data_IF_440453905143
#
_entry.id   IF_440453905143
#
_cell.length_a   1.000
_cell.length_b   1.000
_cell.length_c   1.000
_cell.angle_alpha   90.00
_cell.angle_beta   90.00
_cell.angle_gamma   90.00
#
_symmetry.space_group_name_H-M   'P 1'
#
loop_
_entity.id
_entity.type
_entity.pdbx_description
1 polymer ?
#
# COMPACT_ATOMS: atom_id res chain seq x y z
N UNK A 1 24.62 42.14 -24.32
CA UNK A 1 24.78 40.25 -25.33
C UNK A 1 23.66 40.37 -25.83
N UNK A 2 24.03 39.94 -27.47
CA UNK A 2 22.80 40.16 -28.41
C UNK A 2 21.59 38.81 -27.56
N UNK A 3 20.40 39.33 -27.96
CA UNK A 3 19.24 38.56 -27.35
C UNK A 3 18.61 38.16 -28.65
N UNK A 4 18.85 36.70 -28.41
CA UNK A 4 18.53 36.07 -29.61
C UNK A 4 17.03 35.86 -28.92
N UNK A 5 15.96 36.88 -29.25
CA UNK A 5 14.40 36.54 -29.31
C UNK A 5 14.04 35.90 -30.74
N UNK A 6 14.48 34.26 -30.40
CA UNK A 6 13.60 33.60 -31.02
C UNK A 6 12.01 33.38 -31.24
N UNK A 7 11.37 33.53 -31.60
CA UNK A 7 8.90 33.28 -31.53
C UNK A 7 9.15 31.66 -31.98
N UNK A 8 9.00 31.22 -30.64
CA UNK A 8 8.52 29.87 -30.87
C UNK A 8 7.00 29.94 -30.39
N UNK A 9 6.52 29.30 -31.07
CA UNK A 9 4.72 28.34 -31.37
C UNK A 9 5.06 27.51 -30.40
N UNK A 10 4.09 27.87 -29.40
CA UNK A 10 4.21 26.39 -28.33
C UNK A 10 2.66 26.00 -28.38
N UNK A 11 2.21 26.01 -29.71
CA UNK A 11 1.01 25.45 -30.20
C UNK A 11 1.09 24.39 -31.01
N UNK A 12 0.45 22.89 -30.19
CA UNK A 12 0.31 21.94 -30.81
C UNK A 12 1.66 21.21 -30.43
N UNK A 13 1.29 20.03 -30.40
CA UNK A 13 1.95 19.15 -29.16
C UNK A 13 2.25 17.66 -30.19
N UNK A 14 0.92 17.55 -30.86
CA UNK A 14 1.51 16.23 -32.00
C UNK A 14 3.15 16.65 -32.79
N UNK A 15 2.85 15.33 -33.25
CA UNK A 15 4.46 15.35 -34.19
C UNK A 15 3.70 15.95 -35.29
N UNK A 16 2.50 16.03 -36.36
CA UNK A 16 2.08 16.75 -38.06
C UNK A 16 2.12 18.57 -37.05
N UNK A 17 1.54 18.74 -36.17
CA UNK A 17 1.95 20.30 -35.63
C UNK A 17 3.80 20.28 -34.96
N UNK A 18 4.53 19.79 -34.52
CA UNK A 18 5.65 19.48 -33.99
C UNK A 18 6.47 19.76 -35.42
N UNK A 19 6.41 18.99 -36.60
CA UNK A 19 6.83 19.13 -37.80
C UNK A 19 7.23 20.19 -38.38
N UNK A 20 5.73 21.02 -38.52
CA UNK A 20 4.99 22.21 -39.00
C UNK A 20 6.01 23.43 -38.16
N UNK A 21 5.83 23.27 -37.17
CA UNK A 21 6.49 24.31 -36.23
C UNK A 21 8.30 24.40 -36.70
N UNK A 22 8.25 23.26 -36.53
CA UNK A 22 9.94 23.33 -36.47
C UNK A 22 10.26 23.88 -38.29
N UNK A 23 9.68 23.28 -39.18
CA UNK A 23 10.07 23.70 -40.82
C UNK A 23 9.55 25.00 -40.72
N UNK A 24 8.51 26.00 -39.90
CA UNK A 24 8.36 27.42 -40.06
C UNK A 24 9.63 28.01 -39.17
N UNK A 25 10.35 27.45 -38.10
CA UNK A 25 11.68 27.76 -37.09
C UNK A 25 12.44 27.60 -38.51
N UNK A 26 12.82 26.72 -38.70
CA UNK A 26 14.28 26.52 -39.98
C UNK A 26 14.35 27.29 -41.39
N UNK A 27 12.94 27.87 -41.24
CA UNK A 27 12.68 29.11 -42.72
C UNK A 27 13.04 30.01 -42.15
N UNK A 28 12.33 30.43 -41.11
CA UNK A 28 12.82 32.12 -40.23
C UNK A 28 14.29 32.00 -39.99
N UNK A 29 14.97 30.97 -39.29
CA UNK A 29 16.01 31.58 -38.31
C UNK A 29 17.09 30.94 -39.40
N UNK A 30 17.21 30.21 -40.07
CA UNK A 30 18.37 29.37 -41.07
C UNK A 30 17.88 29.40 -42.17
N UNK A 31 17.14 30.58 -43.18
CA UNK A 31 17.06 31.01 -44.41
C UNK A 31 18.41 30.55 -45.72
N UNK A 32 19.95 30.77 -44.96
CA UNK A 32 20.74 30.51 -45.70
C UNK A 32 21.59 29.44 -46.13
N UNK A 33 21.18 28.55 -44.80
CA UNK A 33 21.90 27.31 -44.47
C UNK A 33 20.89 26.20 -45.13
N UNK A 34 19.38 26.17 -44.71
CA UNK A 34 18.69 25.12 -45.34
C UNK A 34 17.80 25.97 -46.15
N UNK A 35 17.50 25.10 -47.55
CA UNK A 35 16.51 25.75 -48.29
C UNK A 35 15.36 24.12 -48.62
N UNK A 36 16.07 23.16 -48.70
CA UNK A 36 15.27 22.10 -49.07
C UNK A 36 14.50 21.26 -48.11
N UNK A 37 13.33 21.53 -48.12
CA UNK A 37 12.02 20.79 -47.13
C UNK A 37 11.35 19.74 -48.08
N UNK A 38 11.92 19.11 -48.74
CA UNK A 38 11.32 18.06 -49.04
C UNK A 38 11.85 16.33 -48.55
N UNK A 39 10.49 15.83 -48.55
CA UNK A 39 11.06 14.96 -47.41
C UNK A 39 11.20 14.02 -47.55
N UNK A 40 12.54 13.83 -49.03
CA UNK A 40 13.38 13.08 -49.35
C UNK A 40 14.53 13.36 -48.90
N UNK A 41 14.87 14.68 -48.34
CA UNK A 41 16.21 15.41 -48.07
C UNK A 41 16.71 15.12 -46.47
N UNK A 42 18.01 14.67 -46.09
CA UNK A 42 18.33 14.38 -45.21
C UNK A 42 17.99 15.58 -43.83
N UNK A 43 17.73 16.39 -44.01
CA UNK A 43 17.62 17.50 -43.31
C UNK A 43 16.39 17.40 -42.76
N UNK A 44 15.02 17.22 -43.49
CA UNK A 44 13.73 16.65 -43.47
C UNK A 44 13.51 15.46 -41.91
N UNK A 45 14.51 14.46 -42.59
CA UNK A 45 14.73 13.09 -42.00
C UNK A 45 15.29 13.69 -40.00
N UNK A 46 15.60 14.66 -40.33
CA UNK A 46 16.25 15.20 -38.80
C UNK A 46 15.53 15.54 -38.11
N UNK A 47 14.74 17.09 -38.85
CA UNK A 47 13.68 17.19 -38.52
C UNK A 47 12.43 16.02 -38.13
N UNK A 48 11.85 15.76 -38.96
CA UNK A 48 11.18 14.42 -38.18
C UNK A 48 11.51 13.83 -37.13
N UNK A 49 12.62 13.46 -36.95
CA UNK A 49 13.33 12.64 -35.82
C UNK A 49 13.34 13.52 -34.58
N UNK A 50 13.39 14.75 -34.60
CA UNK A 50 12.92 15.66 -33.85
C UNK A 50 11.50 15.72 -33.14
N UNK A 51 10.63 15.79 -34.23
CA UNK A 51 9.47 15.67 -33.57
C UNK A 51 9.19 15.06 -33.18
N UNK A 52 9.20 13.24 -33.57
CA UNK A 52 9.28 12.35 -33.12
C UNK A 52 9.53 12.28 -31.35
N UNK A 53 10.73 12.41 -31.40
CA UNK A 53 10.88 12.74 -29.83
C UNK A 53 10.17 13.54 -29.23
N UNK A 54 9.87 14.68 -29.78
CA UNK A 54 9.04 15.78 -29.16
C UNK A 54 7.83 15.10 -28.46
N UNK A 55 7.48 14.65 -29.47
CA UNK A 55 6.07 14.08 -29.68
C UNK A 55 5.97 12.69 -28.16
N UNK A 56 6.82 11.89 -28.50
CA UNK A 56 6.85 11.02 -27.01
C UNK A 56 6.95 11.38 -25.76
N UNK A 57 8.05 12.59 -25.58
CA UNK A 57 8.36 13.58 -24.46
C UNK A 57 7.32 14.62 -23.72
N UNK A 58 6.42 14.64 -25.02
CA UNK A 58 4.99 15.32 -24.87
C UNK A 58 3.92 14.72 -24.04
N UNK A 59 3.84 13.08 -24.63
CA UNK A 59 3.37 12.53 -23.82
C UNK A 59 3.38 11.98 -22.43
N UNK A 60 5.11 11.57 -22.31
CA UNK A 60 5.03 11.30 -20.62
C UNK A 60 5.18 12.82 -19.67
N UNK A 61 5.25 13.43 -20.46
CA UNK A 61 5.13 15.05 -19.36
C UNK A 61 3.70 15.03 -19.08
N UNK A 62 2.88 14.82 -20.22
CA UNK A 62 1.40 15.21 -20.05
C UNK A 62 1.00 13.61 -19.31
N UNK A 63 1.62 12.65 -18.76
CA UNK A 63 0.91 11.26 -17.89
C UNK A 63 1.39 11.90 -17.03
N UNK A 64 2.55 12.65 -16.42
CA UNK A 64 3.18 12.89 -15.30
C UNK A 64 2.52 13.83 -14.45
N UNK A 65 2.21 14.81 -15.40
CA UNK A 65 0.79 15.78 -14.62
C UNK A 65 -0.39 15.32 -14.60
N UNK A 66 -1.09 14.20 -15.37
CA UNK A 66 -1.92 13.88 -15.12
C UNK A 66 -1.74 13.02 -13.74
N UNK A 67 -0.64 12.17 -13.23
CA UNK A 67 -0.80 11.42 -12.36
C UNK A 67 0.00 12.36 -10.99
N UNK A 68 0.17 13.65 -10.59
CA UNK A 68 0.24 14.52 -10.03
C UNK A 68 -1.13 14.84 -9.65
N UNK A 69 -2.16 14.74 -10.06
CA UNK A 69 -3.42 15.10 -9.45
C UNK A 69 -4.33 14.03 -8.84
N UNK A 70 -4.87 14.15 -8.20
CA UNK A 70 -5.49 12.83 -7.34
C UNK A 70 -6.47 12.41 -7.79
N UNK A 71 -7.56 13.53 -8.58
CA UNK A 71 -8.62 12.57 -9.36
C UNK A 71 -8.47 11.90 -10.83
N UNK A 72 -7.21 12.43 -10.94
CA UNK A 72 -6.57 11.90 -12.34
C UNK A 72 -5.31 10.79 -12.91
N UNK A 73 -4.99 10.86 -11.20
CA UNK A 73 -3.67 9.39 -10.74
C UNK A 73 -4.48 8.22 -11.22
N UNK A 74 -3.52 7.04 -12.14
CA UNK A 74 -4.75 5.72 -12.33
C UNK A 74 -2.63 5.13 -11.22
N UNK A 75 -2.00 5.62 -11.09
CA UNK A 75 -1.06 4.81 -10.31
C UNK A 75 -1.25 4.71 -8.93
N UNK A 76 -1.38 3.70 -8.31
CA UNK A 76 -1.79 3.28 -6.89
C UNK A 76 -0.86 3.71 -6.41
N UNK A 77 0.47 3.94 -6.37
CA UNK A 77 1.36 4.62 -5.62
C UNK A 77 1.15 5.60 -5.62
N UNK A 78 0.97 6.57 -6.74
CA UNK A 78 1.03 8.19 -6.91
C UNK A 78 -0.10 8.69 -5.98
N UNK A 79 -1.31 7.59 -6.13
CA UNK A 79 -2.46 7.87 -5.50
C UNK A 79 -2.56 8.14 -4.04
N UNK A 80 -1.16 6.90 -3.46
CA UNK A 80 -1.22 6.83 -1.82
C UNK A 80 -0.17 7.96 -1.79
N UNK A 81 0.74 8.34 -2.72
CA UNK A 81 1.66 9.70 -2.15
C UNK A 81 1.01 10.86 -2.35
N UNK A 82 -0.03 11.03 -2.90
CA UNK A 82 -0.74 12.24 -3.01
C UNK A 82 -1.89 12.12 -1.91
N UNK A 83 -2.16 11.43 -1.15
CA UNK A 83 -3.36 10.88 -0.26
C UNK A 83 -2.63 11.43 0.98
N UNK A 84 -1.36 10.67 1.94
CA UNK A 84 -0.22 11.10 2.37
C UNK A 84 0.14 12.02 2.35
N UNK A 85 0.23 12.93 1.38
CA UNK A 85 0.65 14.19 1.39
C UNK A 85 -0.75 15.46 0.97
N UNK A 86 -1.75 15.09 1.38
CA UNK A 86 -3.03 15.62 2.12
C UNK A 86 -3.47 15.19 3.46
N UNK A 87 -2.53 14.80 3.97
CA UNK A 87 -2.65 14.09 5.51
C UNK A 87 -3.07 13.14 6.06
N UNK A 88 -3.47 12.27 4.20
CA UNK A 88 -4.20 10.38 4.63
C UNK A 88 -3.18 9.49 5.06
N UNK A 89 -3.40 8.69 5.91
CA UNK A 89 -2.37 7.84 6.00
C UNK A 89 -3.53 6.39 5.64
N UNK A 90 -2.75 6.01 4.58
CA UNK A 90 -3.60 4.36 4.10
C UNK A 90 -3.38 3.35 5.09
N UNK A 91 -5.00 2.94 5.42
CA UNK A 91 -4.46 1.82 6.50
C UNK A 91 -4.08 0.72 5.62
N UNK A 92 -3.14 0.23 6.42
CA UNK A 92 -1.87 -0.97 5.56
C UNK A 92 -3.28 -2.44 6.07
N UNK A 93 -2.76 -3.01 5.93
CA UNK A 93 -2.81 -4.72 5.78
C UNK A 93 -2.73 -5.28 7.52
N UNK A 94 -4.35 -4.88 8.09
CA UNK A 94 -4.54 -5.60 9.78
C UNK A 94 -4.77 -6.63 9.99
N UNK A 95 -4.42 -7.31 11.03
CA UNK A 95 -3.87 -8.87 11.47
C UNK A 95 -5.87 -9.04 11.53
N UNK A 96 -6.13 -9.99 11.24
CA UNK A 96 -7.48 -10.71 12.32
C UNK A 96 -7.59 -10.76 13.75
N UNK A 97 -8.46 -10.19 14.56
CA UNK A 97 -8.38 -10.28 15.99
C UNK A 97 -9.69 -11.17 16.20
N UNK A 98 -9.59 -12.28 17.27
CA UNK A 98 -10.23 -12.89 17.85
C UNK A 98 -10.32 -13.18 19.41
N UNK A 99 -11.37 -13.32 19.98
CA UNK A 99 -11.35 -14.11 21.38
C UNK A 99 -11.02 -15.27 20.90
N UNK A 100 -10.41 -16.18 22.12
CA UNK A 100 -10.09 -17.47 22.24
C UNK A 100 -10.48 -17.46 24.18
N UNK A 101 -11.44 -18.72 24.04
CA UNK A 101 -11.59 -19.34 25.91
C UNK A 101 -10.47 -20.60 25.70
N UNK A 102 -9.83 -20.55 26.71
CA UNK A 102 -9.40 -21.65 27.27
C UNK A 102 -9.89 -22.34 28.50
N UNK A 103 -10.05 -23.47 28.50
CA UNK A 103 -10.83 -24.21 29.79
C UNK A 103 -9.20 -25.18 29.61
N UNK A 104 -9.07 -25.19 31.29
CA UNK A 104 -8.57 -26.39 31.70
C UNK A 104 -8.66 -26.89 33.17
N UNK A 105 -8.80 -28.58 33.40
CA UNK A 105 -9.39 -28.95 34.74
C UNK A 105 -7.92 -29.05 35.62
N UNK A 106 -8.44 -28.33 36.78
CA UNK A 106 -7.12 -28.48 37.60
C UNK A 106 -7.95 -29.06 39.03
N UNK A 107 -6.93 -30.51 39.25
CA UNK A 107 -7.36 -31.07 40.72
C UNK A 107 -7.72 -30.55 42.10
N UNK A 108 -8.75 -30.61 42.69
CA UNK A 108 -8.60 -30.00 44.55
C UNK A 108 -7.37 -29.93 45.13
N UNK A 109 -7.57 -29.03 45.71
CA UNK A 109 -6.49 -29.13 46.89
C UNK A 109 -6.86 -29.37 48.14
N UNK A 110 -5.31 -30.45 48.69
CA UNK A 110 -5.58 -31.50 49.82
C UNK A 110 -6.15 -30.91 50.89
N UNK A 111 -6.16 -29.53 51.19
CA UNK A 111 -6.47 -29.36 52.27
C UNK A 111 -7.99 -28.64 51.96
N UNK A 112 -8.57 -28.06 51.17
CA UNK A 112 -10.11 -27.63 50.82
C UNK A 112 -10.28 -28.35 49.07
N UNK A 113 -11.33 -29.18 49.53
CA UNK A 113 -11.76 -29.75 48.06
C UNK A 113 -12.98 -28.61 47.37
N UNK A 114 -13.22 -27.95 48.25
CA UNK A 114 -13.72 -26.80 47.55
C UNK A 114 -13.25 -25.36 46.30
N UNK A 115 -11.76 -25.65 46.61
CA UNK A 115 -11.32 -24.39 45.87
C UNK A 115 -10.26 -25.51 44.82
N UNK A 116 -10.14 -24.91 43.57
CA UNK A 116 -9.14 -25.55 42.51
C UNK A 116 -7.69 -25.66 43.03
N UNK A 117 -6.59 -26.49 42.69
CA UNK A 117 -5.70 -25.86 43.13
C UNK A 117 -4.70 -25.36 41.87
N UNK A 118 -4.15 -24.19 42.08
CA UNK A 118 -3.49 -23.16 41.12
C UNK A 118 -2.11 -23.59 41.12
N UNK A 119 -1.54 -24.64 41.84
CA UNK A 119 -0.49 -24.67 41.73
C UNK A 119 -0.08 -25.96 40.27
N UNK A 120 -1.06 -26.72 40.13
CA UNK A 120 -1.38 -27.09 38.71
C UNK A 120 -1.74 -26.31 37.65
N UNK A 121 -2.48 -25.33 37.71
CA UNK A 121 -2.67 -23.94 36.51
C UNK A 121 -1.45 -24.26 35.72
N UNK A 122 -1.86 -24.24 34.27
CA UNK A 122 -0.71 -23.62 33.40
C UNK A 122 -0.96 -22.69 33.23
N UNK A 123 0.65 -21.77 32.88
CA UNK A 123 0.44 -20.53 32.18
C UNK A 123 0.57 -20.49 30.52
N UNK A 124 0.11 -20.23 29.85
CA UNK A 124 -0.45 -20.11 28.51
C UNK A 124 0.48 -18.82 27.57
N UNK A 125 1.21 -18.79 27.25
CA UNK A 125 2.81 -17.74 27.18
C UNK A 125 2.05 -17.68 25.50
N UNK A 126 2.05 -16.60 25.31
CA UNK A 126 2.08 -15.20 24.35
C UNK A 126 2.89 -15.99 23.39
N UNK A 127 3.92 -16.64 23.13
CA UNK A 127 4.33 -17.78 22.07
C UNK A 127 3.37 -18.37 21.27
N UNK A 128 2.49 -18.44 22.18
CA UNK A 128 1.25 -19.69 21.79
C UNK A 128 0.49 -19.31 20.86
N UNK A 129 0.60 -20.80 19.58
CA UNK A 129 0.13 -20.55 18.48
C UNK A 129 -1.21 -21.07 18.00
N UNK A 130 -2.45 -20.78 17.67
CA UNK A 130 -3.73 -21.71 17.44
C UNK A 130 -4.40 -21.62 16.13
N UNK A 131 -3.72 -22.96 15.60
CA UNK A 131 -4.90 -23.10 14.13
C UNK A 131 -6.24 -23.59 14.53
N UNK A 132 -6.99 -22.97 13.55
CA UNK A 132 -8.17 -22.78 13.04
C UNK A 132 -8.75 -23.74 12.20
N UNK A 133 -8.83 -24.95 12.33
CA UNK A 133 -9.09 -26.21 10.93
C UNK A 133 -9.65 -26.09 9.90
N UNK A 134 -10.66 -25.02 10.35
CA UNK A 134 -11.52 -24.84 9.17
C UNK A 134 -11.27 -24.02 8.25
N UNK A 135 -10.21 -23.17 8.38
CA UNK A 135 -9.46 -21.97 7.54
C UNK A 135 -8.19 -22.21 6.94
N UNK A 136 -7.68 -22.81 7.78
CA UNK A 136 -5.94 -22.80 7.87
C UNK A 136 -5.14 -21.79 8.36
N UNK A 137 -5.91 -20.94 8.85
CA UNK A 137 -5.14 -19.99 9.27
C UNK A 137 -4.47 -20.02 11.09
N UNK A 138 -3.26 -19.68 10.98
CA UNK A 138 -2.55 -19.49 12.16
C UNK A 138 -2.94 -18.35 13.42
N UNK A 139 -3.52 -18.14 14.39
CA UNK A 139 -3.43 -16.98 15.13
C UNK A 139 -1.94 -16.99 16.58
N UNK A 140 -1.65 -16.37 16.94
CA UNK A 140 -0.57 -15.96 17.93
C UNK A 140 -1.48 -15.51 19.23
N UNK A 141 -1.19 -15.20 20.47
CA UNK A 141 -1.81 -14.81 21.68
C UNK A 141 -1.35 -13.32 22.08
N UNK A 142 -1.56 -12.60 21.58
CA UNK A 142 -1.08 -10.94 21.94
C UNK A 142 -0.81 -10.93 23.87
N UNK A 143 -1.06 -11.66 24.60
CA UNK A 143 -0.65 -11.66 26.00
C UNK A 143 -0.53 -12.97 26.52
N UNK A 144 0.56 -13.30 27.63
CA UNK A 144 0.51 -14.65 28.30
C UNK A 144 -0.96 -14.53 29.17
N UNK A 145 -1.62 -15.64 28.90
CA UNK A 145 -3.01 -16.29 29.74
C UNK A 145 -2.87 -16.90 31.03
N UNK A 146 -2.37 -16.59 32.08
CA UNK A 146 -1.95 -17.03 33.37
C UNK A 146 -2.96 -17.70 34.09
N UNK A 147 -3.76 -19.09 33.93
CA UNK A 147 -4.35 -19.46 35.34
C UNK A 147 -4.30 -19.40 37.01
N UNK A 148 -2.97 -18.45 37.06
CA UNK A 148 -2.61 -18.89 38.34
C UNK A 148 -2.77 -17.47 39.00
N UNK A 149 -2.65 -16.40 38.25
CA UNK A 149 -2.32 -14.94 39.15
C UNK A 149 -3.82 -14.66 38.59
N UNK A 150 -4.56 -13.48 38.93
CA UNK A 150 -5.62 -12.64 38.22
C UNK A 150 -4.91 -11.85 37.33
N UNK A 151 -5.00 -11.75 36.21
CA UNK A 151 -4.53 -10.18 35.48
C UNK A 151 -6.17 -10.29 34.77
N UNK A 152 -5.79 -8.60 34.83
CA UNK A 152 -7.43 -7.71 34.66
C UNK A 152 -8.02 -8.06 33.49
N UNK A 153 -7.33 -8.50 32.59
CA UNK A 153 -7.62 -9.38 31.11
C UNK A 153 -8.15 -10.57 30.79
N UNK A 154 -7.98 -11.03 31.86
CA UNK A 154 -8.59 -12.34 31.57
C UNK A 154 -9.61 -13.22 32.65
N UNK A 155 -10.77 -13.37 31.79
CA UNK A 155 -12.17 -13.37 32.72
C UNK A 155 -11.86 -14.74 32.99
N UNK A 156 -11.60 -15.46 34.27
CA UNK A 156 -12.05 -16.37 35.09
C UNK A 156 -12.76 -16.93 35.56
N UNK A 157 -13.53 -17.81 34.94
CA UNK A 157 -14.85 -19.03 35.31
C UNK A 157 -14.69 -20.26 36.13
N UNK A 158 -14.90 -20.36 36.94
CA UNK A 158 -14.40 -21.37 37.85
C UNK A 158 -15.45 -22.53 37.81
N UNK A 159 -15.59 -23.85 37.69
CA UNK A 159 -16.86 -24.57 37.17
C UNK A 159 -16.31 -25.52 38.21
N UNK A 160 -16.68 -26.72 38.78
CA UNK A 160 -16.56 -27.51 39.93
C UNK A 160 -17.28 -28.91 39.18
N UNK A 161 -16.64 -29.89 38.83
CA UNK A 161 -17.07 -30.91 38.61
C UNK A 161 -17.11 -31.79 39.80
N UNK A 162 -18.74 -32.11 40.38
CA UNK A 162 -18.92 -32.89 41.56
C UNK A 162 -18.76 -34.16 41.13
N UNK A 163 -18.33 -35.32 42.20
CA UNK A 163 -17.70 -36.49 42.14
C UNK A 163 -19.54 -37.32 41.24
N UNK A 164 -20.54 -36.99 40.62
CA UNK A 164 -21.78 -37.56 40.55
C UNK A 164 -22.03 -36.79 39.02
N UNK A 165 -21.40 -35.97 38.19
CA UNK A 165 -20.92 -35.50 36.81
C UNK A 165 -21.89 -34.53 36.55
N UNK A 166 -22.19 -33.87 37.72
CA UNK A 166 -22.93 -32.42 37.88
C UNK A 166 -22.26 -31.10 37.35
N UNK A 167 -21.90 -30.18 36.62
CA UNK A 167 -21.19 -29.01 36.91
C UNK A 167 -21.98 -27.76 37.65
N UNK A 168 -21.37 -27.56 38.71
CA UNK A 168 -21.74 -26.00 39.52
C UNK A 168 -21.07 -24.70 39.05
N UNK A 169 -21.73 -23.98 38.71
CA UNK A 169 -20.96 -22.63 38.20
C UNK A 169 -20.79 -21.86 39.65
N UNK A 170 -19.57 -21.08 39.76
CA UNK A 170 -19.54 -20.06 40.68
C UNK A 170 -18.92 -19.00 40.16
#
# INVERSE_FOLDING_TARGET
MPNYEKDIKYTGRDFASLRENLMEFAKTYFPSVYKDFNEASPGMMFLESVAYVGDVMGYYTDAAFKESLLPYAEEKNQIYNIAQFMGYTPRLISPALTEIKFSQEVPARSDDTTQPDYDYATNIKESTRVLSPAQGVEFRLMSDCNFKADQGNVIKEVSQTATNGTIEYY
#
